data_IF_322510629220
#
_entry.id   IF_322510629220
#
_cell.length_a   1.000
_cell.length_b   1.000
_cell.length_c   1.000
_cell.angle_alpha   90.00
_cell.angle_beta   90.00
_cell.angle_gamma   90.00
#
_symmetry.space_group_name_H-M   'P 1'
#
loop_
_entity.id
_entity.type
_entity.pdbx_description
1 polymer ?
#
# COMPACT_ATOMS: atom_id res chain seq x y z
N UNK A 1 15.14 19.71 -7.66
CA UNK A 1 13.74 19.36 -7.83
C UNK A 1 13.50 18.34 -6.52
N UNK A 2 11.77 18.64 -6.23
CA UNK A 2 10.91 18.12 -5.32
C UNK A 2 11.29 16.33 -5.79
N UNK A 3 12.03 15.93 -5.23
CA UNK A 3 11.88 14.38 -6.03
C UNK A 3 10.64 13.67 -5.09
N UNK A 4 9.75 14.21 -4.80
CA UNK A 4 8.24 12.63 -4.43
C UNK A 4 7.70 12.59 -5.26
N UNK A 5 6.83 11.89 -4.48
CA UNK A 5 5.15 11.45 -5.33
C UNK A 5 4.31 12.76 -5.64
N UNK A 6 3.31 12.41 -6.56
CA UNK A 6 2.75 13.29 -7.26
C UNK A 6 1.65 12.80 -5.89
N UNK A 7 0.51 13.75 -5.06
CA UNK A 7 -0.76 13.32 -4.14
C UNK A 7 -1.81 12.92 -4.95
N UNK A 8 -1.83 12.92 -6.53
CA UNK A 8 -2.96 12.63 -7.08
C UNK A 8 -2.47 11.23 -7.74
N UNK A 9 -1.76 10.80 -7.97
CA UNK A 9 -0.75 9.69 -8.44
C UNK A 9 -1.19 8.79 -6.92
N UNK A 10 -0.88 9.23 -5.47
CA UNK A 10 -0.90 8.70 -4.68
C UNK A 10 -2.61 8.45 -4.09
N UNK A 11 -3.40 8.91 -4.20
CA UNK A 11 -4.84 9.14 -4.28
C UNK A 11 -5.39 8.06 -5.51
N UNK A 12 -4.75 8.11 -6.60
CA UNK A 12 -5.22 6.75 -7.47
C UNK A 12 -5.11 5.57 -7.07
N UNK A 13 -3.58 5.48 -6.73
CA UNK A 13 -3.31 4.22 -5.96
C UNK A 13 -3.92 3.71 -4.93
N UNK A 14 -4.55 4.45 -4.00
CA UNK A 14 -5.33 4.25 -2.85
C UNK A 14 -6.80 4.05 -3.87
N UNK A 15 -7.53 4.84 -3.96
CA UNK A 15 -8.58 4.78 -4.78
C UNK A 15 -9.06 3.47 -5.65
N UNK A 16 -8.16 3.17 -6.60
CA UNK A 16 -7.73 1.59 -7.10
C UNK A 16 -7.84 0.25 -6.29
N UNK A 17 -7.46 0.55 -5.01
CA UNK A 17 -7.61 -0.43 -3.83
C UNK A 17 -8.48 -0.27 -2.93
N UNK A 18 -9.11 0.52 -2.82
CA UNK A 18 -10.41 0.91 -1.95
C UNK A 18 -11.50 0.88 -2.79
N UNK A 19 -11.61 1.00 -4.00
CA UNK A 19 -12.70 0.19 -5.19
C UNK A 19 -12.78 -0.93 -4.93
N UNK A 20 -11.82 -1.52 -5.52
CA UNK A 20 -11.64 -3.00 -5.19
C UNK A 20 -12.00 -4.21 -4.55
N UNK A 21 -11.69 -3.29 -2.94
CA UNK A 21 -12.47 -3.80 -2.02
C UNK A 21 -13.35 -3.61 -1.27
N UNK A 22 -14.19 -2.61 -1.96
CA UNK A 22 -15.66 -2.32 -1.64
C UNK A 22 -16.57 -3.46 -2.67
N UNK A 23 -16.08 -3.43 -3.82
CA UNK A 23 -16.78 -4.57 -4.78
C UNK A 23 -16.51 -6.32 -4.11
N UNK A 24 -15.12 -6.52 -3.37
CA UNK A 24 -15.36 -7.58 -2.86
C UNK A 24 -16.42 -7.95 -1.80
N UNK A 25 -16.07 -7.32 -1.01
CA UNK A 25 -17.35 -6.61 0.14
C UNK A 25 -18.77 -7.01 -0.60
N UNK A 26 -19.27 -6.19 -1.16
CA UNK A 26 -20.23 -6.41 -2.04
C UNK A 26 -20.81 -8.01 -2.37
N UNK A 27 -20.22 -8.26 -3.21
CA UNK A 27 -19.66 -10.03 -3.80
C UNK A 27 -20.08 -10.95 -2.36
N UNK A 28 -19.21 -10.77 -1.38
CA UNK A 28 -19.42 -11.70 -0.38
C UNK A 28 -20.43 -11.28 0.93
N UNK A 29 -21.39 -10.65 0.55
CA UNK A 29 -22.40 -10.10 1.55
C UNK A 29 -23.62 -10.73 0.33
N UNK A 30 -23.83 -11.11 -0.59
CA UNK A 30 -24.53 -11.87 -1.41
C UNK A 30 -24.43 -13.23 -1.30
N UNK A 31 -23.57 -14.01 -0.34
CA UNK A 31 -23.22 -15.20 -0.40
C UNK A 31 -24.19 -15.79 1.17
N UNK A 32 -24.77 -15.28 1.79
CA UNK A 32 -25.56 -15.99 3.16
C UNK A 32 -27.21 -16.35 3.04
N UNK A 33 -27.32 -17.66 3.14
CA UNK A 33 -28.43 -18.02 3.17
C UNK A 33 -29.11 -18.12 4.46
N UNK A 34 -30.01 -17.57 4.52
CA UNK A 34 -30.94 -17.83 5.52
C UNK A 34 -30.47 -17.24 7.37
N UNK A 35 -30.12 -16.91 7.77
CA UNK A 35 -30.87 -16.83 9.47
C UNK A 35 -31.21 -15.44 9.54
N UNK A 36 -32.48 -15.27 9.84
CA UNK A 36 -33.48 -14.22 10.22
C UNK A 36 -32.99 -14.18 11.91
N UNK A 37 -32.32 -13.34 12.69
CA UNK A 37 -31.87 -12.81 13.57
C UNK A 37 -31.71 -11.45 13.93
N UNK A 38 -33.19 -10.18 14.26
CA UNK A 38 -32.72 -9.17 14.16
C UNK A 38 -32.22 -8.72 15.39
N UNK A 39 -31.18 -8.44 14.90
CA UNK A 39 -29.88 -7.45 15.14
C UNK A 39 -29.85 -6.25 14.52
N UNK A 40 -29.88 -5.23 15.55
CA UNK A 40 -30.36 -4.11 15.02
C UNK A 40 -29.22 -3.44 14.09
N UNK A 41 -30.56 -3.03 13.11
CA UNK A 41 -29.51 -2.69 11.93
C UNK A 41 -28.70 -1.28 12.21
N UNK A 42 -27.71 -0.93 12.70
CA UNK A 42 -26.90 0.08 12.12
C UNK A 42 -26.97 0.07 10.09
N UNK A 43 -27.50 1.01 9.58
CA UNK A 43 -27.87 0.63 8.19
C UNK A 43 -26.01 0.84 7.63
N UNK A 44 -26.08 -0.33 7.17
CA UNK A 44 -24.34 -0.03 6.67
C UNK A 44 -24.56 0.60 5.21
N UNK A 45 -24.38 1.87 5.54
CA UNK A 45 -24.44 2.78 4.92
C UNK A 45 -23.10 2.50 4.03
N UNK A 46 -22.52 1.98 3.09
CA UNK A 46 -21.27 1.54 2.69
C UNK A 46 -20.22 2.88 2.38
N UNK A 47 -19.71 3.56 3.12
CA UNK A 47 -19.03 4.72 3.14
C UNK A 47 -17.83 4.90 2.13
N UNK A 48 -17.90 5.52 1.13
CA UNK A 48 -16.59 5.30 0.67
C UNK A 48 -15.42 5.80 1.62
N UNK A 49 -13.94 4.65 1.07
CA UNK A 49 -13.36 5.09 1.79
C UNK A 49 -12.54 6.32 1.16
N UNK A 50 -11.58 7.08 1.77
CA UNK A 50 -10.72 8.36 1.32
C UNK A 50 -9.65 9.27 1.50
N UNK A 51 -8.85 9.72 1.34
CA UNK A 51 -7.67 10.33 2.15
C UNK A 51 -8.07 12.20 2.14
N UNK A 52 -7.54 12.24 2.89
CA UNK A 52 -7.60 14.04 3.48
C UNK A 52 -6.34 14.53 2.59
N UNK A 53 -6.15 15.98 2.21
CA UNK A 53 -4.41 16.35 1.78
C UNK A 53 -3.95 15.99 2.54
N UNK A 54 -3.62 16.26 3.57
CA UNK A 54 -2.63 15.99 4.63
C UNK A 54 -2.25 14.48 4.98
N UNK A 55 -2.62 13.25 4.81
CA UNK A 55 -2.78 12.39 4.45
C UNK A 55 -1.58 11.70 3.43
N UNK A 56 -2.47 12.07 2.45
CA UNK A 56 -2.11 12.08 0.68
C UNK A 56 -0.38 12.78 0.83
N UNK A 57 -0.63 13.88 1.32
CA UNK A 57 1.23 14.31 1.49
C UNK A 57 1.74 13.56 2.54
N UNK A 58 1.80 12.89 3.78
CA UNK A 58 2.33 11.79 4.30
C UNK A 58 2.81 10.66 3.65
N UNK A 59 1.34 9.72 3.05
CA UNK A 59 1.82 8.81 2.20
C UNK A 59 2.86 9.15 0.74
N UNK A 60 2.82 10.04 0.75
CA UNK A 60 3.80 10.53 -0.49
C UNK A 60 5.51 10.47 0.04
N UNK A 61 5.69 10.82 1.04
CA UNK A 61 6.89 10.86 2.18
C UNK A 61 6.77 9.38 2.28
N UNK A 62 6.17 8.87 2.45
CA UNK A 62 5.90 7.14 3.17
C UNK A 62 6.71 6.64 2.06
N UNK A 63 5.66 6.69 0.52
CA UNK A 63 6.92 5.50 -0.11
C UNK A 63 7.77 6.02 -0.96
N UNK A 64 8.09 7.51 -0.69
CA UNK A 64 9.12 7.83 -1.08
C UNK A 64 10.54 7.32 -0.04
N UNK A 65 10.00 7.02 1.39
CA UNK A 65 11.07 6.41 2.38
C UNK A 65 11.15 4.79 2.21
N UNK A 66 9.77 4.56 1.87
CA UNK A 66 10.43 2.52 1.49
C UNK A 66 11.15 2.73 0.36
N UNK A 67 11.29 3.36 -1.02
CA UNK A 67 11.83 3.26 -1.90
C UNK A 67 13.18 3.33 -1.82
N UNK A 68 13.58 4.74 -1.07
CA UNK A 68 15.12 5.13 -1.01
C UNK A 68 15.84 4.25 0.00
N UNK A 69 14.85 3.42 1.04
CA UNK A 69 15.43 2.39 1.88
C UNK A 69 15.34 1.00 1.37
N UNK A 70 14.64 0.65 0.36
CA UNK A 70 14.84 -0.64 -0.67
C UNK A 70 16.56 -0.14 -1.36
N UNK A 71 16.53 0.78 -2.16
CA UNK A 71 17.61 1.43 -2.83
C UNK A 71 19.22 1.23 -1.84
N UNK A 72 19.04 1.90 -0.95
CA UNK A 72 20.36 2.22 -0.15
C UNK A 72 20.51 0.67 0.95
N UNK A 73 19.58 -0.34 1.06
CA UNK A 73 19.71 -2.03 1.71
C UNK A 73 20.42 -2.34 0.21
N UNK A 74 19.69 -2.42 -0.74
CA UNK A 74 20.45 -3.08 -1.94
C UNK A 74 21.80 -2.80 -2.82
N UNK A 75 21.94 -1.54 -2.61
CA UNK A 75 23.13 -0.97 -2.61
C UNK A 75 24.14 -1.46 -1.73
N UNK A 76 23.84 -1.27 0.01
CA UNK A 76 24.86 -1.65 0.74
C UNK A 76 25.10 -2.95 0.51
N UNK A 77 23.95 -4.41 0.43
CA UNK A 77 24.53 -5.55 -0.50
C UNK A 77 25.51 -6.08 -1.72
N UNK A 78 25.34 -4.85 -2.67
CA UNK A 78 25.52 -4.57 -3.97
C UNK A 78 27.68 -4.39 -3.64
N UNK A 79 27.29 -3.30 -2.71
CA UNK A 79 28.97 -2.28 -2.42
C UNK A 79 30.09 -3.82 -1.17
N UNK A 80 28.82 -4.46 -0.80
CA UNK A 80 29.92 -5.66 0.21
C UNK A 80 30.35 -6.75 -0.92
N UNK A 81 30.12 -6.99 -1.90
CA UNK A 81 29.79 -7.98 -3.03
C UNK A 81 30.88 -7.60 -3.73
N UNK A 82 31.21 -5.87 -3.69
CA UNK A 82 32.14 -5.32 -4.84
C UNK A 82 31.38 -5.09 -6.19
N UNK A 83 30.18 -5.17 -6.45
CA UNK A 83 29.42 -4.89 -7.18
C UNK A 83 29.45 -3.49 -7.80
N UNK A 84 29.26 -3.02 -9.06
CA UNK A 84 29.59 -1.46 -9.22
C UNK A 84 27.84 -1.38 -10.09
N UNK A 85 27.22 -2.29 -9.61
CA UNK A 85 25.44 -1.71 -10.16
C UNK A 85 24.58 -2.61 -9.01
N UNK A 86 23.18 -2.12 -8.58
CA UNK A 86 22.42 -3.01 -8.00
C UNK A 86 21.98 -3.68 -8.74
N UNK A 87 21.76 -4.96 -8.78
CA UNK A 87 21.42 -5.76 -9.23
C UNK A 87 20.07 -6.75 -8.37
N UNK A 88 18.92 -7.44 -9.32
CA UNK A 88 17.87 -7.99 -8.51
C UNK A 88 17.95 -8.60 -7.98
N UNK A 89 19.00 -9.77 -7.64
CA UNK A 89 19.18 -10.11 -6.32
C UNK A 89 19.96 -9.71 -5.21
N UNK A 90 20.41 -8.50 -5.28
CA UNK A 90 20.59 -7.09 -3.97
C UNK A 90 19.16 -7.02 -3.36
N UNK A 91 18.37 -6.69 -3.79
CA UNK A 91 16.91 -6.54 -3.50
C UNK A 91 15.92 -7.65 -3.36
N UNK A 92 16.10 -9.07 -3.64
CA UNK A 92 15.42 -10.32 -3.01
C UNK A 92 15.99 -10.39 -1.96
N UNK A 93 17.16 -10.37 -1.53
CA UNK A 93 18.24 -10.51 -0.27
C UNK A 93 17.31 -9.90 0.73
N UNK A 94 17.32 -8.26 0.46
CA UNK A 94 17.08 -7.08 1.69
C UNK A 94 15.20 -7.13 1.56
N UNK A 95 14.59 -8.11 0.87
CA UNK A 95 12.92 -7.62 0.62
C UNK A 95 12.53 -8.63 1.96
N UNK A 96 12.98 -9.47 2.21
CA UNK A 96 11.94 -10.28 3.87
C UNK A 96 12.23 -9.12 4.83
N UNK A 97 13.55 -8.48 4.94
CA UNK A 97 13.47 -7.43 6.16
C UNK A 97 12.54 -6.12 5.58
N UNK A 98 12.80 -5.50 4.10
CA UNK A 98 12.01 -4.31 4.12
C UNK A 98 10.51 -4.94 3.71
N UNK A 99 9.88 -5.49 4.09
CA UNK A 99 8.31 -6.09 3.95
C UNK A 99 8.16 -6.45 5.70
N UNK A 100 9.50 -6.54 6.40
CA UNK A 100 8.88 -6.40 7.96
C UNK A 100 9.31 -5.29 9.01
N UNK A 101 9.14 -4.36 8.12
CA UNK A 101 9.99 -2.68 8.66
C UNK A 101 8.47 -1.92 8.13
N UNK A 102 7.80 -2.20 7.44
CA UNK A 102 6.60 -1.48 6.58
C UNK A 102 5.30 -2.06 6.46
#
# INVERSE_FOLDING_TARGET
>A
MSDNFDPDLIQAIFKLIWSKNALERERNEGVDPMTDEVVAGTSKKNRPTSANSSALKMSCELLRLFVTEAVQRAAAIAEAEGASKIQATHLERILPQLLLDF
#
